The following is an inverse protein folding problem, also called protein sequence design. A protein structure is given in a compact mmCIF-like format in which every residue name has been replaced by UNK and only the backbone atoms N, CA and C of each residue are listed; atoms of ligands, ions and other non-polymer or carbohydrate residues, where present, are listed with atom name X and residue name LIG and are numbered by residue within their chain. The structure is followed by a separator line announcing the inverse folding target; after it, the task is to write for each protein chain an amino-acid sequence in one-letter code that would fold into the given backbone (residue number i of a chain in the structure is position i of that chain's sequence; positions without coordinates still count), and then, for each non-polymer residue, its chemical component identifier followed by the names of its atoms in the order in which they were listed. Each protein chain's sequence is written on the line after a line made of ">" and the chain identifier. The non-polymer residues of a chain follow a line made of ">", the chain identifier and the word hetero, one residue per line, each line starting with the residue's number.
data_IF_296210716561
#
_entry.id   IF_296210716561
#
_cell.length_a   1.000
_cell.length_b   1.000
_cell.length_c   1.000
_cell.angle_alpha   90.00
_cell.angle_beta   90.00
_cell.angle_gamma   90.00
#
_symmetry.space_group_name_H-M   'P 1'
#
loop_
_entity.id
_entity.type
_entity.pdbx_description
1 polymer ?
#
# COMPACT_ATOMS: atom_id res chain seq x y z
N UNK A 1 -3.62 13.71 -17.16
CA UNK A 1 -3.62 12.71 -16.16
C UNK A 1 -5.41 12.59 -16.06
N UNK A 2 -6.17 13.43 -16.35
CA UNK A 2 -7.82 13.16 -16.59
C UNK A 2 -8.43 12.08 -17.34
N UNK A 3 -7.49 11.87 -18.69
CA UNK A 3 -7.92 10.77 -19.75
C UNK A 3 -7.65 9.04 -19.12
N UNK A 4 -6.78 9.11 -18.24
CA UNK A 4 -6.73 8.25 -17.75
C UNK A 4 -7.50 6.98 -16.64
N UNK A 5 -7.86 8.79 -16.12
CA UNK A 5 -9.09 8.16 -15.04
C UNK A 5 -10.28 7.37 -15.18
N UNK A 6 -11.05 7.93 -16.85
CA UNK A 6 -11.65 7.07 -17.62
C UNK A 6 -11.51 5.44 -17.42
N UNK A 7 -10.00 4.61 -17.55
CA UNK A 7 -10.14 3.43 -17.43
C UNK A 7 -9.58 2.92 -15.90
N UNK A 8 -9.62 3.63 -15.04
CA UNK A 8 -10.09 3.15 -13.60
C UNK A 8 -11.30 3.37 -12.80
N UNK A 9 -12.44 3.97 -14.13
CA UNK A 9 -13.46 3.73 -13.45
C UNK A 9 -14.62 2.83 -13.32
N UNK A 10 -14.31 1.71 -14.17
CA UNK A 10 -14.63 0.37 -14.19
C UNK A 10 -14.20 -0.28 -12.86
N UNK A 11 -12.78 -0.43 -12.23
CA UNK A 11 -12.17 -1.00 -11.06
C UNK A 11 -12.11 0.39 -9.88
N UNK A 12 -13.58 0.85 -9.42
CA UNK A 12 -13.28 2.31 -8.42
C UNK A 12 -13.15 1.26 -6.94
N UNK A 13 -14.03 0.24 -7.43
CA UNK A 13 -14.46 -0.26 -5.80
C UNK A 13 -12.98 -1.16 -5.78
N UNK A 14 -12.65 -1.68 -6.65
CA UNK A 14 -11.61 -2.36 -6.42
C UNK A 14 -9.94 -1.65 -6.06
N UNK A 15 -10.06 -0.21 -6.37
CA UNK A 15 -9.26 0.86 -6.15
C UNK A 15 -9.63 1.66 -4.51
N UNK A 16 -10.57 1.43 -4.11
CA UNK A 16 -10.72 2.04 -2.77
C UNK A 16 -10.78 0.62 -1.64
N UNK A 17 -10.94 -0.65 -2.16
CA UNK A 17 -10.80 -1.33 -1.54
C UNK A 17 -9.75 -2.11 -0.99
N UNK A 18 -8.83 -1.84 -1.73
CA UNK A 18 -6.85 -2.44 -1.87
C UNK A 18 -6.80 -1.48 -0.67
N UNK A 19 -6.80 -0.11 -0.80
CA UNK A 19 -6.11 0.72 0.47
C UNK A 19 -7.06 0.74 1.73
N UNK A 20 -7.81 0.33 1.66
CA UNK A 20 -9.13 0.07 2.85
C UNK A 20 -8.33 -0.88 3.78
N UNK A 21 -8.24 -2.12 3.03
CA UNK A 21 -7.78 -3.61 3.98
C UNK A 21 -6.58 -3.23 4.05
N UNK A 22 -5.64 -2.71 3.12
CA UNK A 22 -4.33 -2.00 3.78
C UNK A 22 -4.13 -0.85 5.28
N UNK A 23 -5.63 -0.36 5.12
CA UNK A 23 -5.00 0.73 6.44
C UNK A 23 -5.67 -0.38 7.56
N UNK A 24 -6.62 -1.14 7.55
CA UNK A 24 -7.05 -1.93 8.14
C UNK A 24 -5.80 -2.97 8.95
N UNK A 25 -4.94 -3.58 8.17
CA UNK A 25 -3.96 -4.29 8.63
C UNK A 25 -2.88 -3.02 8.97
N UNK A 26 -2.97 -2.08 9.09
CA UNK A 26 -1.88 -1.16 9.52
C UNK A 26 -2.52 -0.74 11.04
N UNK A 27 -3.44 -0.94 11.12
CA UNK A 27 -4.25 -0.86 12.12
C UNK A 27 -3.88 -1.89 13.52
N UNK A 28 -3.99 -3.20 12.97
CA UNK A 28 -3.18 -4.35 13.63
C UNK A 28 -2.35 -4.32 13.99
N UNK A 29 -0.69 -3.92 12.95
CA UNK A 29 0.18 -4.03 13.10
C UNK A 29 0.48 -2.95 14.45
N UNK A 30 0.09 -1.72 14.28
CA UNK A 30 0.04 -0.74 15.22
C UNK A 30 -0.23 -1.58 16.79
N UNK A 31 -1.50 -2.36 17.23
CA UNK A 31 -2.18 -2.83 18.05
C UNK A 31 -0.76 -3.63 18.80
N UNK A 32 0.03 -4.76 18.06
CA UNK A 32 1.27 -5.40 18.25
C UNK A 32 1.72 -5.26 19.47
N UNK A 33 2.66 -4.04 19.48
CA UNK A 33 3.45 -3.30 20.73
C UNK A 33 2.60 -3.34 21.81
N UNK A 34 1.84 -3.28 21.54
CA UNK A 34 0.48 -2.68 22.94
C UNK A 34 0.46 -3.86 23.42
N UNK A 35 0.28 -4.99 22.95
CA UNK A 35 -0.39 -6.32 23.51
C UNK A 35 1.02 -6.73 24.20
N UNK A 36 2.01 -6.50 23.55
CA UNK A 36 3.06 -6.89 23.56
C UNK A 36 3.54 -6.53 25.08
N UNK A 37 3.14 -5.23 25.56
CA UNK A 37 3.87 -4.33 26.20
C UNK A 37 2.91 -4.90 27.90
N UNK A 38 1.26 -4.94 27.39
CA UNK A 38 0.82 -5.64 28.41
C UNK A 38 1.24 -7.22 29.04
N UNK A 39 1.80 -8.07 27.93
CA UNK A 39 2.93 -9.37 28.21
C UNK A 39 3.50 -9.25 29.47
N UNK A 40 4.45 -8.12 29.17
CA UNK A 40 5.28 -7.87 29.87
C UNK A 40 5.19 -7.02 31.23
N UNK A 41 3.80 -6.50 31.29
CA UNK A 41 3.95 -5.60 32.24
C UNK A 41 2.99 -5.90 33.13
N UNK A 42 2.41 -6.74 32.80
CA UNK A 42 1.20 -8.17 33.80
C UNK A 42 1.37 -9.46 33.71
N UNK A 43 1.60 -9.96 32.46
CA UNK A 43 2.01 -11.65 32.49
C UNK A 43 3.62 -11.85 33.84
N UNK A 44 4.54 -11.10 32.53
CA UNK A 44 6.16 -11.29 32.82
C UNK A 44 6.27 -11.19 34.88
N UNK A 45 5.33 -10.20 34.72
CA UNK A 45 6.04 -9.00 36.35
C UNK A 45 5.44 -10.01 37.26
N UNK A 46 4.02 -10.37 36.63
CA UNK A 46 3.06 -11.16 38.10
C UNK A 46 3.43 -12.71 37.97
N UNK A 47 4.40 -13.13 37.52
CA UNK A 47 4.30 -14.60 37.02
C UNK A 47 3.36 -15.29 36.36
N UNK A 48 2.28 -14.54 35.73
CA UNK A 48 0.75 -15.52 35.61
C UNK A 48 0.64 -15.99 34.04
N UNK A 49 1.65 -16.76 33.95
CA UNK A 49 1.48 -17.94 32.65
C UNK A 49 0.22 -18.14 32.45
N UNK A 50 -1.10 -18.21 32.39
CA UNK A 50 -1.87 -17.75 32.24
C UNK A 50 -2.21 -17.08 31.33
N UNK A 51 -2.26 -15.56 31.94
CA UNK A 51 -2.44 -14.41 31.25
C UNK A 51 -1.33 -14.38 29.57
N UNK A 52 0.12 -15.04 29.88
CA UNK A 52 0.78 -15.04 29.25
C UNK A 52 0.10 -15.97 27.73
N UNK A 53 -0.17 -16.87 28.04
CA UNK A 53 -1.08 -17.74 27.00
C UNK A 53 -1.72 -17.36 26.47
N UNK A 54 -2.53 -16.86 27.28
CA UNK A 54 -4.26 -16.20 26.54
C UNK A 54 -3.71 -15.02 25.48
N UNK A 55 -2.71 -13.77 26.02
CA UNK A 55 -2.13 -12.80 25.08
C UNK A 55 -1.32 -13.44 23.78
N UNK A 56 -0.98 -14.82 23.93
CA UNK A 56 -0.61 -15.16 23.24
C UNK A 56 -1.00 -16.00 21.64
N UNK A 57 -3.04 -15.96 22.18
CA UNK A 57 -3.25 -16.28 21.00
C UNK A 57 -4.02 -15.11 20.52
N UNK A 58 -4.08 -13.96 21.49
CA UNK A 58 -4.62 -12.99 21.14
C UNK A 58 -3.65 -12.23 19.90
N UNK A 59 -2.50 -12.52 20.08
CA UNK A 59 -1.19 -11.89 19.07
C UNK A 59 -1.31 -12.90 17.93
N UNK A 60 -1.47 -13.96 17.78
CA UNK A 60 -1.92 -15.24 16.94
C UNK A 60 -3.01 -14.74 15.93
N UNK A 61 -4.11 -14.77 16.67
CA UNK A 61 -5.47 -14.01 16.10
C UNK A 61 -5.20 -12.80 15.50
N UNK A 62 -4.56 -11.96 15.88
CA UNK A 62 -4.53 -10.32 15.22
C UNK A 62 -3.57 -10.63 14.13
N UNK A 63 -2.43 -11.44 14.00
CA UNK A 63 -1.60 -12.04 12.66
C UNK A 63 -2.26 -12.99 12.20
N UNK A 64 -3.23 -13.78 12.26
CA UNK A 64 -4.11 -14.20 11.20
C UNK A 64 -5.37 -13.36 10.56
N UNK A 65 -5.82 -12.69 11.05
CA UNK A 65 -6.85 -11.21 10.86
C UNK A 65 -5.69 -10.55 9.67
N UNK A 66 -4.77 -9.97 10.44
CA UNK A 66 -3.82 -9.19 9.49
C UNK A 66 -3.12 -9.54 8.24
N UNK A 67 -2.97 -10.56 8.51
CA UNK A 67 -2.38 -11.44 7.25
C UNK A 67 -3.69 -12.04 5.91
N UNK A 68 -4.78 -11.83 6.18
CA UNK A 68 -6.24 -12.14 5.45
C UNK A 68 -6.04 -10.44 4.77
N UNK A 69 -6.06 -9.40 5.88
CA UNK A 69 -6.39 -7.94 5.37
C UNK A 69 -5.26 -7.72 4.31
N UNK A 70 -4.09 -8.41 4.35
CA UNK A 70 -2.56 -8.06 3.47
C UNK A 70 -3.28 -8.49 2.14
N UNK A 71 -3.82 -10.37 2.18
CA UNK A 71 -4.29 -10.36 1.17
C UNK A 71 -5.28 -10.03 0.29
N UNK A 72 -6.13 -10.04 1.18
CA UNK A 72 -7.24 -9.37 0.47
C UNK A 72 -6.89 -7.79 -0.10
N UNK A 73 -5.98 -6.95 0.55
CA UNK A 73 -5.58 -5.78 -0.30
C UNK A 73 -4.58 -5.77 -1.56
N UNK A 74 -4.07 -6.52 -1.09
CA UNK A 74 -3.12 -7.27 -2.65
C UNK A 74 -3.90 -7.91 -3.95
N UNK A 75 -4.79 -8.90 -3.65
CA UNK A 75 -5.69 -9.07 -4.44
C UNK A 75 -6.51 -8.27 -5.29
N UNK A 76 -7.34 -6.88 -4.84
CA UNK A 76 -7.91 -5.86 -4.94
C UNK A 76 -6.85 -5.01 -5.78
N UNK A 77 -5.77 -5.00 -5.55
CA UNK A 77 -4.62 -3.47 -5.76
C UNK A 77 -4.42 -4.18 -7.32
N UNK A 78 -3.68 -5.76 -7.33
CA UNK A 78 -3.46 -6.34 -8.34
C UNK A 78 -4.34 -6.34 -9.48
N UNK A 79 -5.71 -6.41 -8.90
CA UNK A 79 -7.01 -7.21 -9.73
C UNK A 79 -7.50 -5.16 -10.20
N UNK A 80 -7.44 -4.40 -9.50
CA UNK A 80 -7.65 -2.87 -10.63
C UNK A 80 -6.28 -2.39 -11.12
N UNK A 81 -5.18 -2.95 -10.83
CA UNK A 81 -4.01 -2.24 -12.05
C UNK A 81 -3.67 -3.53 -13.36
N UNK A 82 -3.78 -4.89 -13.25
CA UNK A 82 -3.94 -5.54 -14.09
C UNK A 82 -5.65 -5.04 -15.29
N UNK A 83 -6.43 -4.85 -14.77
CA UNK A 83 -7.91 -4.59 -15.20
C UNK A 83 -7.51 -3.22 -15.98
N UNK A 84 -7.57 -1.84 -15.91
CA UNK A 84 -6.65 -1.02 -15.81
C UNK A 84 -5.42 -0.91 -17.06
N UNK A 85 -4.48 -1.93 -16.80
CA UNK A 85 -4.07 -2.25 -17.47
C UNK A 85 -4.44 -2.86 -18.78
N UNK A 86 -5.13 -3.97 -18.92
CA UNK A 86 -5.85 -4.00 -20.08
C UNK A 86 -6.71 -3.28 -20.76
N UNK A 87 -7.89 -2.02 -20.18
CA UNK A 87 -8.51 -1.41 -20.54
C UNK A 87 -7.76 -0.41 -21.54
N UNK A 88 -6.70 -0.11 -21.33
CA UNK A 88 -5.33 0.79 -21.72
C UNK A 88 -4.80 -0.05 -23.08
N UNK A 89 -3.83 -1.03 -22.86
CA UNK A 89 -3.72 -1.80 -24.01
C UNK A 89 -4.67 -1.76 -25.27
N UNK A 90 -6.43 -2.24 -25.01
CA UNK A 90 -7.09 -2.39 -25.75
C UNK A 90 -7.61 -1.16 -26.44
N UNK A 91 -7.38 -0.06 -25.75
CA UNK A 91 -7.71 1.00 -26.42
C UNK A 91 -6.52 2.05 -27.47
N UNK A 92 -5.50 1.36 -26.69
CA UNK A 92 -3.84 1.65 -27.72
C UNK A 92 -4.27 1.33 -28.85
N UNK A 93 -4.42 -0.48 -28.96
CA UNK A 93 -4.54 -1.25 -29.96
C UNK A 93 -5.41 -0.88 -31.12
N UNK A 94 -7.07 -0.55 -30.38
CA UNK A 94 -8.18 0.18 -31.34
C UNK A 94 -7.45 1.22 -32.02
N UNK A 95 -7.09 2.03 -31.36
CA UNK A 95 -6.23 3.50 -32.00
C UNK A 95 -4.82 3.05 -32.98
N UNK A 96 -3.99 2.29 -33.11
CA UNK A 96 -3.33 1.41 -33.65
C UNK A 96 -3.89 1.11 -34.93
N UNK A 97 -5.09 0.42 -34.98
CA UNK A 97 -5.94 -0.28 -35.76
C UNK A 97 -6.42 0.41 -37.28
N UNK A 98 -6.52 1.82 -36.68
CA UNK A 98 -6.84 3.13 -36.87
C UNK A 98 -6.28 3.89 -38.03
N UNK A 99 -5.01 3.86 -37.28
CA UNK A 99 -3.81 4.38 -38.57
C UNK A 99 -3.38 3.79 -39.67
N UNK A 100 -3.40 5.12 -40.51
CA UNK A 100 -2.47 4.70 -41.83
C UNK A 100 -0.83 4.32 -41.83
N UNK A 101 -0.73 3.58 -42.96
CA UNK A 101 0.35 2.95 -43.26
C UNK A 101 1.72 3.77 -43.38
N UNK A 102 1.13 5.36 -43.37
CA UNK A 102 2.43 6.16 -43.52
C UNK A 102 2.60 6.85 -42.14
N UNK A 103 1.62 6.35 -41.42
CA UNK A 103 1.97 6.72 -39.93
C UNK A 103 1.83 6.13 -38.90
N UNK A 104 2.08 4.82 -39.30
CA UNK A 104 2.61 3.38 -38.77
C UNK A 104 4.03 3.50 -38.93
N UNK A 105 4.41 3.62 -40.48
CA UNK A 105 5.79 3.93 -41.00
C UNK A 105 6.67 5.48 -39.91
N UNK A 106 6.21 6.26 -40.35
CA UNK A 106 6.62 7.24 -39.09
C UNK A 106 7.02 7.10 -37.71
N UNK A 107 5.95 6.27 -36.61
CA UNK A 107 5.92 5.79 -35.60
C UNK A 107 7.03 4.50 -35.63
N UNK A 108 6.91 3.65 -36.13
CA UNK A 108 7.88 3.04 -36.01
C UNK A 108 7.04 1.75 -35.30
N UNK A 109 7.41 0.28 -35.70
CA UNK A 109 6.61 -0.83 -34.96
C UNK A 109 7.55 -0.99 -33.83
N UNK A 110 8.83 -0.93 -33.84
CA UNK A 110 9.30 -0.85 -32.41
C UNK A 110 8.86 -0.80 -31.42
N UNK A 111 8.65 1.01 -31.63
CA UNK A 111 8.51 1.71 -30.78
C UNK A 111 6.64 1.50 -30.31
N UNK A 112 5.80 1.16 -31.11
CA UNK A 112 4.31 1.04 -31.00
C UNK A 112 4.43 -0.29 -29.97
N UNK A 113 5.55 -1.16 -30.66
CA UNK A 113 5.10 -2.56 -29.85
C UNK A 113 6.33 -2.54 -28.00
N UNK A 114 6.86 -1.51 -28.04
CA UNK A 114 7.19 -0.63 -26.67
C UNK A 114 6.37 -0.34 -25.90
N UNK A 115 5.79 0.39 -26.25
CA UNK A 115 4.34 0.97 -25.64
C UNK A 115 3.67 0.40 -25.40
N UNK A 116 3.23 -0.47 -26.23
CA UNK A 116 1.77 -1.76 -25.86
C UNK A 116 2.17 -2.45 -24.56
N UNK A 117 3.49 -2.81 -24.72
CA UNK A 117 4.08 -3.81 -23.72
C UNK A 117 4.71 -2.96 -22.19
N UNK A 118 5.96 -2.14 -22.91
CA UNK A 118 6.68 -1.89 -21.13
C UNK A 118 6.15 -1.14 -20.45
N UNK A 119 5.52 -0.10 -21.35
CA UNK A 119 5.34 1.48 -20.85
C UNK A 119 3.93 1.04 -20.13
N UNK A 120 3.03 0.53 -20.69
CA UNK A 120 1.46 -0.01 -20.21
C UNK A 120 1.70 -0.79 -18.68
N UNK A 121 3.42 -1.83 -18.74
CA UNK A 121 3.68 -2.84 -17.96
C UNK A 121 4.06 -1.51 -16.35
N UNK A 122 4.67 -0.77 -16.55
CA UNK A 122 5.35 0.33 -15.77
C UNK A 122 4.31 1.17 -15.20
N UNK A 123 3.10 1.79 -16.09
CA UNK A 123 2.03 1.91 -15.30
C UNK A 123 1.15 1.39 -14.80
N UNK A 124 1.29 0.08 -15.31
CA UNK A 124 0.45 -0.92 -14.39
C UNK A 124 0.83 -1.30 -13.11
N UNK A 125 2.26 -1.54 -12.98
CA UNK A 125 2.98 -1.32 -11.61
C UNK A 125 2.80 0.21 -10.46
N UNK A 126 2.88 0.98 -11.06
CA UNK A 126 3.28 2.11 -10.76
C UNK A 126 1.71 2.41 -10.47
N UNK A 127 0.72 1.76 -10.44
CA UNK A 127 -0.63 1.94 -9.85
C UNK A 127 -0.63 0.65 -8.90
N UNK A 128 -0.42 -0.39 -9.08
CA UNK A 128 -0.15 -1.16 -8.15
C UNK A 128 0.46 -0.84 -7.22
N UNK A 129 1.44 -0.21 -6.84
CA UNK A 129 2.64 0.46 -5.90
C UNK A 129 2.04 1.32 -5.62
N UNK A 130 0.92 2.15 -6.10
CA UNK A 130 0.47 3.38 -6.04
C UNK A 130 -1.12 3.20 -4.51
N UNK A 131 -1.33 1.89 -5.07
CA UNK A 131 -2.56 1.62 -4.24
C UNK A 131 -2.18 0.86 -3.14
N UNK A 132 -0.89 0.18 -2.81
CA UNK A 132 -0.26 -0.67 -1.70
C UNK A 132 0.39 0.65 -0.79
N UNK A 133 1.32 1.31 -1.33
CA UNK A 133 2.10 1.22 -0.42
C UNK A 133 1.82 3.41 0.05
N UNK A 134 1.35 4.12 -1.05
CA UNK A 134 0.94 5.71 -1.06
C UNK A 134 0.20 5.84 0.16
N UNK A 135 -0.66 5.33 0.54
CA UNK A 135 -1.55 5.13 1.75
C UNK A 135 -1.07 4.83 2.94
N UNK A 136 -0.47 3.58 2.82
CA UNK A 136 0.19 2.68 4.32
C UNK A 136 1.40 3.52 4.78
N UNK A 137 1.98 4.45 3.75
CA UNK A 137 3.38 4.92 5.00
C UNK A 137 3.04 6.41 5.55
N UNK A 138 1.95 7.17 5.13
CA UNK A 138 1.66 8.12 6.18
C UNK A 138 0.94 7.39 7.21
N UNK A 139 0.02 6.45 7.10
CA UNK A 139 -0.92 6.00 7.85
C UNK A 139 0.12 5.29 9.39
N UNK A 140 1.36 4.61 8.96
CA UNK A 140 1.90 3.87 9.57
C UNK A 140 2.81 5.24 10.55
N UNK A 141 3.38 6.37 10.09
CA UNK A 141 3.95 7.12 10.77
C UNK A 141 2.65 8.07 11.88
N UNK A 142 1.41 8.34 11.20
CA UNK A 142 1.01 8.80 12.11
C UNK A 142 0.33 8.50 13.19
N UNK A 143 -0.37 6.80 12.70
CA UNK A 143 -0.43 5.86 13.58
C UNK A 143 0.67 5.64 14.57
N UNK A 144 2.08 5.57 14.38
CA UNK A 144 3.06 4.98 15.79
C UNK A 144 3.39 6.20 16.13
N UNK A 145 3.12 7.88 15.59
CA UNK A 145 3.24 9.04 16.31
C UNK A 145 2.12 9.24 17.09
N UNK A 146 0.63 9.01 17.00
CA UNK A 146 -0.30 8.68 17.88
C UNK A 146 0.37 7.97 18.88
N UNK A 147 0.59 6.31 19.14
CA UNK A 147 0.53 5.57 19.72
C UNK A 147 1.79 5.75 20.49
N UNK A 148 2.64 6.56 20.17
CA UNK A 148 4.10 7.16 20.75
C UNK A 148 2.98 7.96 22.09
N UNK A 149 2.43 9.04 21.57
CA UNK A 149 1.79 10.19 22.60
C UNK A 149 1.12 9.70 23.58
N UNK A 150 0.53 8.29 23.73
CA UNK A 150 -0.18 7.22 24.73
C UNK A 150 0.56 6.87 25.45
N UNK A 151 1.73 6.13 24.84
CA UNK A 151 2.77 5.66 26.17
C UNK A 151 3.57 6.61 26.56
N UNK A 152 4.37 7.69 26.13
CA UNK A 152 5.17 8.95 26.58
C UNK A 152 5.27 10.12 26.02
N UNK A 153 4.57 10.75 26.50
CA UNK A 153 4.73 12.34 25.62
C UNK A 153 6.09 12.59 25.57
N UNK A 154 7.46 12.79 26.21
CA UNK A 154 8.56 13.12 26.49
C UNK A 154 9.09 11.88 25.34
N UNK A 155 9.12 10.56 24.74
CA UNK A 155 9.65 10.58 23.69
C UNK A 155 9.23 10.36 22.56
N UNK A 156 7.46 10.83 22.63
CA UNK A 156 6.98 11.09 21.66
C UNK A 156 7.61 12.69 20.63
N UNK A 157 7.74 13.38 21.68
CA UNK A 157 8.39 14.65 21.19
C UNK A 157 9.71 14.26 20.54
N UNK A 158 10.62 13.34 20.53
CA UNK A 158 11.53 13.13 19.68
C UNK A 158 11.52 12.61 18.71
N UNK A 159 10.55 12.04 18.25
CA UNK A 159 9.45 11.49 17.10
C UNK A 159 9.22 12.92 16.13
N UNK A 160 8.69 13.96 16.86
CA UNK A 160 7.97 15.30 16.28
C UNK A 160 8.95 15.74 15.39
N UNK A 161 10.54 15.41 16.00
CA UNK A 161 11.40 16.59 15.67
C UNK A 161 12.62 15.36 15.07
N UNK A 162 12.38 13.82 14.66
CA UNK A 162 13.19 13.08 14.03
C UNK A 162 12.60 12.96 12.73
N UNK A 163 11.42 12.58 12.64
CA UNK A 163 10.87 12.57 11.54
C UNK A 163 10.70 13.50 10.71
N UNK A 164 11.01 14.67 10.74
CA UNK A 164 10.52 15.83 10.21
C UNK A 164 11.72 16.18 9.01
N UNK A 165 13.26 15.54 10.11
CA UNK A 165 14.73 16.04 10.01
C UNK A 165 15.08 14.59 8.83
N UNK A 166 14.48 13.69 9.47
CA UNK A 166 14.46 12.28 8.55
C UNK A 166 14.08 12.51 7.08
N UNK A 167 12.89 13.02 6.93
CA UNK A 167 12.32 13.31 5.63
C UNK A 167 12.95 14.45 4.69
N UNK A 168 13.74 15.69 5.86
CA UNK A 168 14.60 16.73 4.64
C UNK A 168 15.83 16.07 4.22
N UNK A 169 16.53 14.91 5.10
CA UNK A 169 17.71 14.63 4.80
C UNK A 169 17.52 13.67 3.73
N UNK A 170 16.65 12.67 3.56
CA UNK A 170 16.06 12.00 2.24
C UNK A 170 15.79 12.86 1.16
N UNK A 171 14.92 13.59 1.22
CA UNK A 171 14.67 14.83 -0.05
C UNK A 171 16.23 15.11 -0.12
N UNK A 172 17.07 16.00 0.34
CA UNK A 172 18.36 16.21 -0.31
C UNK A 172 19.29 14.97 -0.70
N UNK A 173 18.98 14.25 -0.20
CA UNK A 173 19.96 12.67 -0.52
C UNK A 173 19.44 12.67 -2.55
N UNK A 174 17.90 12.54 -2.51
CA UNK A 174 17.46 11.68 -3.84
C UNK A 174 17.34 12.88 -4.98
#
# INVERSE_FOLDING_TARGET
>A
MKRLEKFLRPYRRESILAPLFKLLEVVFDLMVPVVVAQIIDVGVAKNDYGYIVEMFFVLLLMAAVGLLCSFTAQFFAAKASVGFATSVRQAMFDHIQGLSFTELDTLGTDTLITRLTDDVNQVQNGINMGLRLLLRSPFVVIGAMVMAFTINVRCALIFVVTVPILFVVVFSIM
#
